data_IF_723159472626
#
_entry.id   IF_723159472626
#
_cell.length_a   1.000
_cell.length_b   1.000
_cell.length_c   1.000
_cell.angle_alpha   90.00
_cell.angle_beta   90.00
_cell.angle_gamma   90.00
#
_symmetry.space_group_name_H-M   'P 1'
#
loop_
_entity.id
_entity.type
_entity.pdbx_description
1 polymer ?
#
# COMPACT_ATOMS: atom_id res chain seq x y z
N UNK A 1 9.85 -6.51 24.73
CA UNK A 1 9.86 -6.11 23.39
C UNK A 1 8.96 -6.43 22.13
N UNK A 2 8.41 -5.11 21.48
CA UNK A 2 7.38 -5.73 20.81
C UNK A 2 8.08 -5.93 19.18
N UNK A 3 7.14 -7.09 18.48
CA UNK A 3 7.94 -7.37 17.28
C UNK A 3 7.08 -7.12 16.68
N UNK A 4 7.53 -6.21 15.12
CA UNK A 4 6.95 -6.11 13.91
C UNK A 4 7.89 -7.29 12.50
N UNK A 5 6.88 -7.14 11.93
CA UNK A 5 7.01 -8.11 11.10
C UNK A 5 6.78 -7.05 9.71
N UNK A 6 7.60 -6.79 8.25
CA UNK A 6 6.97 -6.13 7.40
C UNK A 6 7.16 -7.35 6.46
N UNK A 7 5.66 -7.30 5.65
CA UNK A 7 6.00 -8.11 4.08
C UNK A 7 6.42 -7.07 3.08
N UNK A 8 6.60 -5.93 3.15
CA UNK A 8 7.15 -4.98 2.28
C UNK A 8 8.83 -4.53 3.04
N UNK A 9 9.65 -5.13 1.58
CA UNK A 9 10.91 -4.92 1.35
C UNK A 9 11.59 -3.75 1.70
N UNK A 10 10.74 -2.79 1.11
CA UNK A 10 11.41 -1.69 0.94
C UNK A 10 10.79 0.01 2.16
N UNK A 11 10.99 -0.59 3.05
CA UNK A 11 10.64 -0.23 4.16
C UNK A 11 11.67 1.27 4.17
N UNK A 12 11.68 2.55 4.47
CA UNK A 12 13.03 3.38 4.38
C UNK A 12 13.55 3.75 5.39
N UNK A 13 14.67 4.25 5.66
CA UNK A 13 15.72 4.03 6.87
C UNK A 13 15.19 4.89 7.98
N UNK A 14 14.59 6.04 7.83
CA UNK A 14 13.94 6.93 8.76
C UNK A 14 12.65 5.78 9.54
N UNK A 15 11.79 5.04 8.92
CA UNK A 15 11.29 4.30 9.11
C UNK A 15 11.82 3.07 9.99
N UNK A 16 12.73 2.59 9.32
CA UNK A 16 13.87 1.43 10.60
C UNK A 16 14.07 2.14 11.79
N UNK A 17 14.93 3.24 11.50
CA UNK A 17 15.21 3.91 12.88
C UNK A 17 13.87 3.96 14.02
N UNK A 18 12.90 4.78 13.38
CA UNK A 18 11.81 5.07 14.37
C UNK A 18 10.91 3.68 15.34
N UNK A 19 11.28 2.79 14.58
CA UNK A 19 10.79 1.20 15.09
C UNK A 19 11.79 1.01 16.12
N UNK A 20 13.32 1.26 15.39
CA UNK A 20 14.27 1.09 16.75
C UNK A 20 14.19 1.29 17.73
N UNK A 21 14.43 2.87 17.65
CA UNK A 21 14.14 3.74 19.09
C UNK A 21 12.92 3.55 19.74
N UNK A 22 12.08 3.03 19.41
CA UNK A 22 11.05 2.52 20.05
C UNK A 22 11.21 0.96 20.65
N UNK A 23 12.17 0.78 20.39
CA UNK A 23 11.70 -0.64 21.07
C UNK A 23 11.30 -1.61 19.95
N UNK A 24 11.12 -1.54 19.37
CA UNK A 24 10.06 -2.76 18.11
C UNK A 24 11.22 -2.82 17.33
N UNK A 25 11.12 -4.40 17.27
CA UNK A 25 11.99 -5.62 16.68
C UNK A 25 11.69 -5.75 14.98
N UNK A 26 12.08 -4.85 14.21
CA UNK A 26 11.90 -5.51 12.77
C UNK A 26 12.45 -6.44 12.05
N UNK A 27 11.52 -7.60 11.60
CA UNK A 27 11.96 -8.59 10.54
C UNK A 27 11.42 -7.98 9.52
N UNK A 28 12.17 -8.01 8.27
CA UNK A 28 11.91 -7.94 6.65
C UNK A 28 11.61 -9.42 5.60
N UNK A 29 10.32 -9.57 5.37
CA UNK A 29 10.63 -10.61 4.85
C UNK A 29 9.66 -10.23 3.38
N UNK A 30 10.26 -10.38 2.70
CA UNK A 30 9.63 -10.29 0.96
C UNK A 30 9.30 -11.38 0.75
N UNK A 31 8.15 -11.41 0.59
CA UNK A 31 7.24 -12.81 -0.06
C UNK A 31 7.00 -12.59 -1.68
N UNK A 32 7.20 -13.52 -2.36
CA UNK A 32 6.95 -13.95 -4.01
C UNK A 32 5.26 -14.17 -4.16
N UNK A 33 4.52 -14.32 -3.07
CA UNK A 33 3.16 -14.07 -3.36
C UNK A 33 2.33 -13.70 -1.73
N UNK A 34 1.47 -13.04 -1.62
CA UNK A 34 1.03 -12.69 -0.44
C UNK A 34 0.06 -13.53 0.63
N UNK A 35 0.19 -13.64 1.85
CA UNK A 35 0.16 -14.74 2.48
C UNK A 35 -1.18 -14.91 2.58
N UNK A 36 -1.69 -15.84 2.73
CA UNK A 36 -3.07 -16.46 2.63
C UNK A 36 -3.87 -16.29 4.56
N UNK A 37 -4.44 -16.69 4.87
CA UNK A 37 -5.69 -16.23 6.21
C UNK A 37 -4.93 -17.04 7.20
N UNK A 38 -4.65 -17.90 6.88
CA UNK A 38 -3.98 -19.11 7.71
C UNK A 38 -2.66 -18.65 8.02
N UNK A 39 -1.84 -18.80 6.95
CA UNK A 39 -0.65 -18.00 7.20
C UNK A 39 -0.49 -16.57 8.08
N UNK A 40 -1.66 -15.56 7.63
CA UNK A 40 -1.55 -14.52 8.73
C UNK A 40 -1.92 -14.55 9.67
N UNK A 41 -2.79 -15.81 10.17
CA UNK A 41 -3.12 -16.35 11.30
C UNK A 41 -1.84 -16.59 12.38
N UNK A 42 -1.04 -17.08 11.20
CA UNK A 42 0.67 -17.96 12.13
C UNK A 42 1.33 -16.81 12.45
N UNK A 43 1.39 -15.74 11.63
CA UNK A 43 2.48 -14.53 11.79
C UNK A 43 1.75 -13.50 13.02
N UNK A 44 0.21 -13.48 12.79
CA UNK A 44 -0.32 -12.59 13.74
C UNK A 44 -0.05 -12.95 14.87
N UNK A 45 0.24 -14.73 15.27
CA UNK A 45 0.46 -15.14 16.68
C UNK A 45 1.98 -14.90 17.44
N UNK A 46 3.21 -14.51 16.23
CA UNK A 46 4.31 -14.70 16.37
C UNK A 46 4.76 -13.32 16.30
N UNK A 47 4.04 -12.51 15.57
CA UNK A 47 4.15 -10.67 15.81
C UNK A 47 3.18 -9.97 16.59
N UNK A 48 4.05 -8.58 16.68
CA UNK A 48 2.66 -7.89 17.37
C UNK A 48 1.81 -6.95 16.45
N UNK A 49 3.08 -6.24 15.24
CA UNK A 49 2.69 -5.44 14.27
C UNK A 49 3.04 -6.08 13.09
N UNK A 50 2.01 -6.03 11.95
CA UNK A 50 1.97 -6.31 10.71
C UNK A 50 2.47 -5.41 9.66
N UNK A 51 3.19 -4.78 8.96
CA UNK A 51 3.24 -3.96 7.76
C UNK A 51 3.32 -4.87 6.70
N UNK A 52 2.00 -4.15 6.19
CA UNK A 52 1.07 -4.98 4.78
C UNK A 52 1.24 -4.27 3.26
N UNK A 53 1.29 -4.75 2.33
CA UNK A 53 0.50 -3.86 1.06
C UNK A 53 -0.47 -4.57 0.77
N UNK A 54 -1.43 -3.68 -0.27
CA UNK A 54 -2.40 -3.42 -0.98
C UNK A 54 -2.81 -4.83 -1.34
N UNK A 55 -2.39 -6.25 -1.55
CA UNK A 55 -2.18 -7.46 -2.43
C UNK A 55 -2.90 -8.09 -1.11
N UNK A 56 -2.26 -7.69 0.07
CA UNK A 56 -2.41 -8.75 1.42
C UNK A 56 -4.28 -8.60 1.69
N UNK A 57 -4.65 -9.28 1.51
CA UNK A 57 -6.63 -9.54 2.16
C UNK A 57 -6.45 -10.14 3.66
N UNK A 58 -6.79 -9.15 3.97
CA UNK A 58 -6.83 -9.37 5.83
C UNK A 58 -8.48 -9.39 5.86
N UNK A 59 -9.43 -10.83 6.15
CA UNK A 59 -10.18 -11.48 6.14
C UNK A 59 -10.75 -11.60 7.47
N UNK A 60 -11.59 -11.29 8.55
CA UNK A 60 -12.53 -11.00 9.74
C UNK A 60 -12.40 -12.72 10.18
N UNK A 61 -11.62 -13.75 9.63
CA UNK A 61 -11.57 -15.05 9.86
C UNK A 61 -10.66 -15.17 10.99
N UNK A 62 -9.55 -13.79 10.70
CA UNK A 62 -8.56 -13.72 11.93
C UNK A 62 -8.65 -13.52 12.82
N UNK A 63 -9.97 -12.73 13.45
CA UNK A 63 -10.65 -12.12 14.76
C UNK A 63 -11.02 -13.59 15.55
N UNK A 64 -10.94 -14.37 15.03
CA UNK A 64 -11.18 -15.79 15.92
C UNK A 64 -10.11 -16.49 16.80
N UNK A 65 -9.44 -16.16 16.17
CA UNK A 65 -7.55 -16.35 16.13
C UNK A 65 -6.84 -15.92 17.15
N UNK A 66 -7.32 -14.53 17.30
CA UNK A 66 -6.47 -13.25 17.38
C UNK A 66 -7.27 -13.55 19.60
N UNK A 67 -6.15 -13.18 20.07
CA UNK A 67 -6.50 -13.32 21.48
C UNK A 67 -5.86 -12.10 22.66
N UNK A 68 -5.08 -11.50 21.58
CA UNK A 68 -4.41 -10.26 22.42
C UNK A 68 -4.32 -9.32 21.13
N UNK A 69 -4.38 -7.64 21.82
CA UNK A 69 -3.85 -6.51 20.92
C UNK A 69 -3.45 -6.87 19.97
N UNK A 70 -3.43 -6.09 18.67
CA UNK A 70 -2.61 -6.75 17.68
C UNK A 70 -2.57 -5.28 16.29
N UNK A 71 -1.33 -4.80 15.89
CA UNK A 71 -1.50 -3.63 14.68
C UNK A 71 -1.44 -4.33 13.20
N UNK A 72 -2.00 -3.85 12.74
CA UNK A 72 -1.74 -4.01 11.12
C UNK A 72 -1.89 -2.64 10.69
N UNK A 73 -0.56 -2.44 10.22
CA UNK A 73 -0.23 -1.33 9.34
C UNK A 73 -0.45 -1.70 7.73
N UNK A 74 -1.13 -0.51 7.16
CA UNK A 74 -1.00 -1.08 5.64
C UNK A 74 -0.47 0.34 4.72
N UNK A 75 0.37 -0.12 4.17
CA UNK A 75 1.05 0.89 2.89
C UNK A 75 0.10 1.22 1.80
N UNK A 76 -0.89 1.60 2.33
CA UNK A 76 -1.92 2.34 1.06
C UNK A 76 -2.83 2.98 1.56
N UNK A 77 -3.72 3.75 1.45
CA UNK A 77 -4.64 4.66 1.57
C UNK A 77 -6.19 4.33 1.48
N UNK A 78 -6.65 3.37 0.73
CA UNK A 78 -7.55 2.59 0.70
C UNK A 78 -6.98 1.42 1.50
N UNK A 79 -8.25 0.99 2.15
CA UNK A 79 -8.70 -0.59 3.04
C UNK A 79 -9.35 -1.51 2.29
N UNK A 80 -9.77 -1.84 1.12
CA UNK A 80 -10.57 -2.62 0.18
C UNK A 80 -10.20 -4.18 0.50
N UNK A 81 -9.13 -3.83 1.20
CA UNK A 81 -8.25 -5.77 1.15
C UNK A 81 -7.87 -5.57 2.45
N UNK A 82 -9.36 -5.09 3.69
CA UNK A 82 -9.41 -5.36 4.72
C UNK A 82 -10.34 -5.58 5.23
N UNK A 83 -11.32 -6.65 5.57
CA UNK A 83 -12.49 -6.64 5.98
C UNK A 83 -12.97 -5.86 6.90
N UNK A 84 -14.61 -5.07 6.74
CA UNK A 84 -15.01 -4.23 7.69
C UNK A 84 -14.68 -4.48 9.37
N UNK A 85 -15.15 -6.19 9.35
CA UNK A 85 -15.09 -6.60 10.88
C UNK A 85 -13.69 -6.53 11.69
N UNK A 86 -12.66 -6.48 10.61
CA UNK A 86 -11.14 -6.16 11.28
C UNK A 86 -11.03 -4.70 11.54
N UNK A 87 -11.26 -3.72 11.13
CA UNK A 87 -11.41 -2.55 11.32
C UNK A 87 -12.38 -2.05 12.12
N UNK A 88 -13.38 -2.69 12.43
CA UNK A 88 -13.76 -1.97 13.16
C UNK A 88 -13.67 -3.17 14.90
N UNK A 89 -13.02 -4.17 15.27
CA UNK A 89 -12.48 -4.76 15.91
C UNK A 89 -11.79 -4.18 16.74
N UNK A 90 -11.77 -4.48 18.30
CA UNK A 90 -11.38 -4.01 19.73
C UNK A 90 -9.80 -4.26 19.60
N UNK A 91 -9.21 -5.48 18.99
CA UNK A 91 -8.55 -5.96 19.07
C UNK A 91 -7.33 -6.35 17.79
N UNK A 92 -7.90 -5.88 16.65
CA UNK A 92 -7.15 -5.28 15.57
C UNK A 92 -7.12 -3.72 15.21
N UNK A 93 -5.76 -2.95 15.69
CA UNK A 93 -5.41 -1.60 15.22
C UNK A 93 -5.39 -1.36 14.04
N UNK A 94 -5.93 -1.49 13.00
CA UNK A 94 -5.88 -1.05 11.49
C UNK A 94 -4.90 0.37 11.46
N UNK A 95 -3.89 0.46 10.67
CA UNK A 95 -3.34 1.88 10.02
C UNK A 95 -3.37 2.06 9.04
N UNK A 96 -3.48 3.07 8.03
CA UNK A 96 -3.28 3.19 7.04
C UNK A 96 -2.09 4.38 6.82
N UNK A 97 -2.09 5.04 5.85
CA UNK A 97 -1.40 6.12 5.07
C UNK A 97 -2.32 7.13 4.42
N UNK A 98 -2.77 7.96 5.47
CA UNK A 98 -3.83 8.91 5.00
C UNK A 98 -2.61 9.87 4.30
N UNK A 99 -3.58 10.71 3.18
CA UNK A 99 -3.32 12.22 2.32
C UNK A 99 -1.81 12.26 1.79
N UNK A 100 -1.02 10.63 2.00
CA UNK A 100 0.41 10.47 1.35
C UNK A 100 0.72 10.96 -0.13
N UNK A 101 -0.49 10.39 -1.07
CA UNK A 101 -0.35 10.86 -2.57
C UNK A 101 -1.49 11.59 -3.29
N UNK A 102 -1.95 12.40 -2.12
CA UNK A 102 -3.33 13.43 -3.21
C UNK A 102 -2.83 14.32 -3.66
N UNK A 103 -1.38 15.13 -3.55
CA UNK A 103 -0.73 16.19 -4.70
C UNK A 103 -0.60 14.88 -5.33
N UNK A 104 -0.01 14.14 -5.82
CA UNK A 104 0.55 13.22 -6.81
C UNK A 104 -0.80 12.81 -7.59
N UNK A 105 -1.73 12.35 -7.02
CA UNK A 105 -2.73 11.71 -7.62
C UNK A 105 -3.55 13.20 -8.32
N UNK A 106 -3.45 14.24 -7.80
CA UNK A 106 -4.37 15.54 -8.32
C UNK A 106 -3.60 15.45 -9.55
N UNK A 107 -2.39 15.94 -9.72
CA UNK A 107 -1.08 16.53 -10.67
C UNK A 107 -1.64 15.47 -12.11
N UNK A 108 -1.50 14.07 -11.65
CA UNK A 108 -1.23 12.72 -12.90
C UNK A 108 -2.67 13.11 -13.15
N UNK A 109 -4.07 13.43 -12.58
CA UNK A 109 -5.43 13.96 -13.55
C UNK A 109 -5.21 15.09 -14.10
N UNK A 110 -5.09 16.03 -13.64
CA UNK A 110 -4.60 16.97 -14.86
C UNK A 110 -3.98 16.61 -15.69
N UNK A 111 -2.53 16.33 -15.83
CA UNK A 111 -1.90 15.37 -16.69
C UNK A 111 -2.92 14.89 -18.10
N UNK A 112 -3.06 14.06 -17.08
CA UNK A 112 -4.48 13.29 -18.34
C UNK A 112 -4.87 13.90 -18.63
N UNK A 113 -6.49 14.74 -18.38
CA UNK A 113 -7.06 16.08 -18.94
C UNK A 113 -6.35 16.92 -19.91
N UNK A 114 -5.05 17.10 -19.53
CA UNK A 114 -4.07 17.95 -20.59
C UNK A 114 -4.10 17.07 -21.99
N UNK A 115 -3.34 16.04 -21.16
CA UNK A 115 -3.11 15.01 -22.53
C UNK A 115 -3.78 14.29 -23.33
N UNK A 116 -5.33 14.42 -22.91
CA UNK A 116 -6.33 14.41 -24.17
C UNK A 116 -7.14 15.55 -24.05
N UNK A 117 -6.95 16.81 -23.78
CA UNK A 117 -7.95 17.47 -24.46
C UNK A 117 -6.81 18.26 -25.95
N UNK A 118 -5.12 18.40 -25.14
CA UNK A 118 -4.16 18.68 -26.60
C UNK A 118 -3.98 17.54 -27.67
N UNK A 119 -4.90 16.51 -27.72
CA UNK A 119 -4.18 15.07 -28.03
C UNK A 119 -2.51 14.87 -28.44
N UNK A 120 -1.73 15.02 -27.31
CA UNK A 120 -0.47 14.80 -27.05
C UNK A 120 0.11 13.35 -27.98
N UNK A 121 -0.10 12.82 -27.05
CA UNK A 121 -0.20 11.26 -27.67
C UNK A 121 -0.24 11.25 -28.97
N UNK A 122 -1.33 11.50 -29.75
CA UNK A 122 -1.31 11.82 -31.51
C UNK A 122 -0.22 12.67 -31.89
N UNK A 123 0.03 13.64 -31.64
CA UNK A 123 0.74 14.51 -31.86
C UNK A 123 2.19 13.85 -31.60
N UNK A 124 2.67 13.22 -30.51
CA UNK A 124 3.92 12.78 -30.47
C UNK A 124 4.03 11.60 -31.79
N UNK A 125 3.25 10.70 -31.51
CA UNK A 125 2.83 9.70 -33.01
C UNK A 125 3.03 10.46 -34.45
N UNK A 126 2.34 11.52 -34.73
CA UNK A 126 2.99 12.57 -35.73
C UNK A 126 3.99 12.26 -35.90
N UNK A 127 4.74 12.88 -34.56
CA UNK A 127 6.35 13.65 -34.68
C UNK A 127 7.33 12.57 -35.40
N UNK A 128 6.99 11.34 -34.00
CA UNK A 128 7.72 10.14 -34.39
C UNK A 128 8.06 9.01 -35.65
N UNK A 129 6.28 9.69 -36.56
CA UNK A 129 6.42 8.71 -37.78
C UNK A 129 6.83 10.25 -39.12
N UNK A 130 7.27 11.35 -38.54
CA UNK A 130 7.76 11.96 -39.50
C UNK A 130 6.98 12.90 -40.20
N UNK A 131 5.53 12.58 -39.79
CA UNK A 131 3.88 12.98 -40.34
C UNK A 131 3.61 14.38 -40.03
N UNK A 132 3.93 14.94 -38.96
CA UNK A 132 4.11 16.20 -38.22
C UNK A 132 3.65 17.77 -38.97
N UNK A 133 2.44 17.49 -39.75
CA UNK A 133 1.99 18.73 -40.45
C UNK A 133 1.37 19.57 -39.78
N UNK A 134 1.43 20.84 -38.84
CA UNK A 134 0.63 21.98 -38.15
C UNK A 134 -1.28 21.54 -38.53
N UNK A 135 -1.39 21.21 -39.81
CA UNK A 135 -2.84 20.94 -40.52
C UNK A 135 -3.46 19.89 -39.71
N UNK A 136 -2.92 18.85 -38.79
CA UNK A 136 -3.36 17.18 -38.70
C UNK A 136 -3.25 17.36 -36.92
N UNK A 137 -3.18 18.45 -36.30
CA UNK A 137 -2.94 18.93 -34.70
C UNK A 137 -4.41 19.80 -34.33
N UNK A 138 -4.57 20.26 -34.86
CA UNK A 138 -6.47 21.21 -34.39
C UNK A 138 -7.74 20.51 -34.89
#
# INVERSE_FOLDING_TARGET
MKKALSLISDLSVEAKSILKDNNIELTLRDLDNPPNTQQLIALLKEYDILIIGVITKVSKEILEHIKEPKIIDTLSIGLDHIDNEVRESKLIHVLNIKNANTISVAEHIFALILALNKRIYESNNLVLQQKGHKKNLY
#
